data_IF_854787510728
#
_entry.id   IF_854787510728
#
_cell.length_a   1.000
_cell.length_b   1.000
_cell.length_c   1.000
_cell.angle_alpha   90.00
_cell.angle_beta   90.00
_cell.angle_gamma   90.00
#
_symmetry.space_group_name_H-M   'P 1'
#
loop_
_entity.id
_entity.type
_entity.pdbx_description
1 polymer ?
#
# COMPACT_ATOMS: atom_id res chain seq x y z
N UNK A 1 12.51 -28.46 -0.39
CA UNK A 1 12.52 -28.76 1.42
C UNK A 1 13.34 -28.39 1.99
N UNK A 2 14.65 -27.98 1.47
CA UNK A 2 15.76 -27.38 2.62
C UNK A 2 15.57 -26.41 3.43
N UNK A 3 14.51 -25.28 3.15
CA UNK A 3 14.59 -24.32 3.75
C UNK A 3 13.54 -23.75 4.47
N UNK A 4 13.12 -24.66 5.07
CA UNK A 4 12.63 -24.90 6.34
C UNK A 4 12.75 -25.41 7.94
N UNK A 5 14.11 -26.20 7.72
CA UNK A 5 14.63 -27.02 8.42
C UNK A 5 15.80 -25.98 9.21
N UNK A 6 16.45 -25.26 8.35
CA UNK A 6 17.44 -23.84 8.34
C UNK A 6 16.55 -22.90 9.31
N UNK A 7 15.42 -22.35 9.06
CA UNK A 7 14.67 -21.59 9.51
C UNK A 7 14.06 -22.15 10.95
N UNK A 8 13.77 -22.98 11.37
CA UNK A 8 13.47 -23.75 12.33
C UNK A 8 15.06 -23.51 13.80
N UNK A 9 15.89 -24.26 13.19
CA UNK A 9 17.34 -23.95 13.62
C UNK A 9 17.13 -22.65 14.57
N UNK A 10 16.84 -21.65 13.14
CA UNK A 10 17.48 -20.18 13.38
C UNK A 10 16.69 -19.57 14.88
N UNK A 11 15.20 -20.20 14.41
CA UNK A 11 14.53 -19.80 16.01
C UNK A 11 14.36 -20.25 17.07
N UNK A 12 14.87 -21.67 16.92
CA UNK A 12 15.24 -22.08 18.50
C UNK A 12 16.35 -21.47 18.66
N UNK A 13 17.29 -21.20 18.25
CA UNK A 13 18.32 -20.31 18.88
C UNK A 13 18.30 -19.01 19.32
N UNK A 14 16.80 -17.96 18.78
CA UNK A 14 16.42 -17.07 19.54
C UNK A 14 16.01 -17.30 20.44
N UNK A 15 15.03 -18.07 20.91
CA UNK A 15 14.54 -18.34 22.34
C UNK A 15 15.31 -18.82 23.05
N UNK A 16 16.48 -19.44 23.19
CA UNK A 16 17.49 -19.98 23.65
C UNK A 16 18.07 -18.30 24.43
N UNK A 17 18.50 -17.30 23.06
CA UNK A 17 19.37 -16.38 24.00
C UNK A 17 18.09 -15.46 24.32
N UNK A 18 16.71 -15.70 24.93
CA UNK A 18 15.74 -14.74 25.72
C UNK A 18 15.27 -16.05 26.76
N UNK A 19 16.13 -16.70 27.03
CA UNK A 19 14.95 -17.69 28.27
C UNK A 19 15.50 -16.99 29.11
N UNK A 20 16.55 -16.48 29.40
CA UNK A 20 17.15 -15.34 31.03
C UNK A 20 16.37 -14.31 30.83
N UNK A 21 15.77 -13.43 30.00
CA UNK A 21 14.96 -12.23 29.97
C UNK A 21 14.00 -12.57 30.01
N UNK A 22 13.36 -11.72 31.76
CA UNK A 22 12.32 -11.66 31.92
C UNK A 22 11.40 -10.87 31.50
N UNK A 23 10.02 -10.68 31.20
CA UNK A 23 8.99 -9.60 31.06
C UNK A 23 9.04 -8.47 31.50
N UNK A 24 8.55 -7.33 30.54
CA UNK A 24 8.23 -7.31 29.76
C UNK A 24 9.15 -7.76 28.20
N UNK A 25 10.29 -7.75 28.22
CA UNK A 25 11.42 -7.42 27.43
C UNK A 25 11.39 -8.62 26.44
N UNK A 26 10.93 -10.03 27.04
CA UNK A 26 11.29 -11.73 26.37
C UNK A 26 11.07 -11.18 24.95
N UNK A 27 9.44 -10.86 24.64
CA UNK A 27 9.20 -10.48 23.28
C UNK A 27 9.92 -9.98 22.39
N UNK A 28 10.23 -8.53 23.13
CA UNK A 28 11.15 -7.94 22.05
C UNK A 28 12.21 -8.01 21.78
N UNK A 29 12.95 -8.48 22.54
CA UNK A 29 14.25 -9.62 22.61
C UNK A 29 14.56 -10.77 21.34
N UNK A 30 13.19 -11.39 21.29
CA UNK A 30 12.93 -12.19 20.80
C UNK A 30 13.15 -11.88 19.37
N UNK A 31 12.47 -11.22 18.85
CA UNK A 31 12.33 -9.98 18.22
C UNK A 31 13.39 -9.69 16.87
N UNK A 32 14.35 -9.20 17.86
CA UNK A 32 15.70 -8.55 16.94
C UNK A 32 16.40 -9.35 17.22
N UNK A 33 16.67 -10.67 17.77
CA UNK A 33 17.92 -11.48 17.96
C UNK A 33 17.19 -12.54 16.83
N UNK A 34 15.85 -13.01 16.97
CA UNK A 34 15.64 -13.71 15.53
C UNK A 34 15.83 -13.24 14.05
N UNK A 35 15.49 -11.68 14.07
CA UNK A 35 15.79 -10.82 12.76
C UNK A 35 17.41 -10.73 12.48
N UNK A 36 18.21 -10.67 12.98
CA UNK A 36 19.83 -11.20 13.16
C UNK A 36 20.01 -12.68 12.93
N UNK A 37 19.38 -13.94 13.61
CA UNK A 37 19.83 -14.82 12.67
C UNK A 37 19.07 -14.55 11.07
N UNK A 38 18.56 -14.09 10.87
CA UNK A 38 17.84 -14.46 9.77
C UNK A 38 18.61 -13.77 8.61
N UNK A 39 19.13 -12.33 8.67
CA UNK A 39 19.83 -11.70 7.62
C UNK A 39 21.44 -11.54 7.41
N UNK A 40 21.62 -13.63 7.81
CA UNK A 40 22.91 -13.73 7.36
C UNK A 40 23.43 -14.37 6.00
N UNK A 41 22.04 -14.44 5.06
CA UNK A 41 21.92 -14.23 3.64
C UNK A 41 21.59 -13.57 2.72
N UNK A 42 22.16 -12.46 2.48
CA UNK A 42 21.24 -11.52 1.35
C UNK A 42 21.25 -10.31 1.60
N UNK A 43 22.04 -8.95 0.77
CA UNK A 43 21.93 -7.97 0.99
C UNK A 43 20.35 -7.56 0.15
N UNK A 44 19.18 -7.07 0.30
CA UNK A 44 19.45 -5.21 0.64
C UNK A 44 18.00 -5.05 1.60
N UNK A 45 18.40 -4.61 2.76
CA UNK A 45 17.77 -3.55 3.60
C UNK A 45 18.36 -2.60 4.47
N UNK A 46 19.26 -2.10 3.80
CA UNK A 46 20.10 -1.34 4.57
C UNK A 46 19.07 0.26 5.48
N UNK A 47 18.93 -0.58 6.36
CA UNK A 47 18.22 0.45 7.53
C UNK A 47 19.94 0.71 8.26
N UNK A 48 20.40 2.30 8.42
CA UNK A 48 21.48 3.04 9.22
C UNK A 48 20.89 4.12 9.40
N UNK A 49 20.84 4.25 10.56
CA UNK A 49 20.87 5.35 11.72
C UNK A 49 22.34 5.37 12.06
N UNK A 50 23.11 6.76 12.23
CA UNK A 50 23.96 7.01 12.46
C UNK A 50 23.74 8.39 12.92
N UNK A 51 24.13 9.05 14.16
CA UNK A 51 23.44 9.99 14.43
C UNK A 51 24.43 11.34 14.68
N UNK A 52 24.09 11.85 13.42
CA UNK A 52 24.42 13.34 12.74
C UNK A 52 22.95 14.16 13.01
N UNK A 53 23.09 15.24 13.67
CA UNK A 53 22.07 16.27 13.81
C UNK A 53 21.72 16.93 12.48
N UNK A 54 21.15 16.23 11.50
CA UNK A 54 20.39 16.54 10.55
C UNK A 54 18.83 15.55 10.22
N UNK A 55 18.14 16.47 9.93
CA UNK A 55 16.85 16.17 9.90
C UNK A 55 16.42 15.11 9.52
N UNK A 56 15.46 14.07 10.71
CA UNK A 56 15.21 12.67 9.74
C UNK A 56 14.30 13.44 8.78
N UNK A 57 14.22 13.05 7.19
CA UNK A 57 13.26 12.88 6.35
C UNK A 57 12.47 11.98 6.48
N UNK A 58 11.79 11.68 7.39
CA UNK A 58 10.76 10.59 6.90
C UNK A 58 10.21 11.04 5.66
N UNK A 59 10.50 9.85 4.83
CA UNK A 59 9.72 9.29 3.28
C UNK A 59 8.28 9.29 4.27
N UNK A 60 7.71 10.01 4.31
CA UNK A 60 6.04 10.22 4.45
C UNK A 60 4.91 9.29 3.67
N UNK A 61 4.90 9.01 3.66
CA UNK A 61 3.62 7.35 2.71
C UNK A 61 3.07 9.05 1.96
N UNK A 62 3.18 9.43 0.47
CA UNK A 62 2.16 10.80 -0.10
C UNK A 62 0.78 10.37 0.48
N UNK A 63 0.41 11.39 0.79
CA UNK A 63 -1.34 11.26 1.60
C UNK A 63 -1.86 11.70 0.16
N UNK A 64 -3.08 11.06 0.42
CA UNK A 64 -4.08 10.82 -0.88
C UNK A 64 -4.29 12.22 -1.42
N UNK A 65 -3.96 13.07 -0.85
CA UNK A 65 -4.45 14.85 -0.51
C UNK A 65 -3.43 15.26 -1.95
N UNK A 66 -2.38 14.67 -0.90
CA UNK A 66 -0.86 15.49 -1.52
C UNK A 66 -0.80 14.56 -2.93
N UNK A 67 -0.89 13.63 -3.30
CA UNK A 67 -1.04 12.41 -4.42
C UNK A 67 -1.96 13.06 -5.65
N UNK A 68 -3.33 13.66 -4.75
CA UNK A 68 -3.96 14.24 -5.88
C UNK A 68 -3.77 15.53 -6.75
N UNK A 69 -3.09 16.21 -5.64
CA UNK A 69 -2.22 17.58 -5.92
C UNK A 69 -1.67 17.31 -6.99
N UNK A 70 -0.53 16.52 -6.67
CA UNK A 70 0.50 16.08 -7.79
C UNK A 70 0.25 15.87 -8.89
N UNK A 71 -0.86 15.81 -9.03
CA UNK A 71 -1.30 15.64 -10.82
C UNK A 71 -2.45 16.19 -11.23
N UNK A 72 -2.68 16.51 -12.42
CA UNK A 72 -3.23 17.96 -13.00
C UNK A 72 -4.67 16.73 -13.23
N UNK A 73 -5.63 16.93 -12.56
CA UNK A 73 -6.86 16.44 -12.61
C UNK A 73 -7.98 17.23 -13.40
N UNK A 74 -8.37 16.97 -14.38
CA UNK A 74 -9.08 17.87 -14.95
C UNK A 74 -10.54 18.01 -14.79
N UNK A 75 -11.20 16.60 -14.85
CA UNK A 75 -12.55 15.42 -14.40
C UNK A 75 -12.41 14.37 -13.32
N UNK A 76 -14.08 15.07 -12.86
CA UNK A 76 -14.27 14.20 -11.95
C UNK A 76 -14.11 12.50 -12.31
N UNK A 77 -14.50 12.12 -13.55
CA UNK A 77 -13.44 11.06 -14.15
C UNK A 77 -11.92 10.91 -14.02
N UNK A 78 -11.02 11.58 -14.14
CA UNK A 78 -9.78 11.80 -13.75
C UNK A 78 -9.45 11.15 -12.20
N UNK A 79 -10.71 12.19 -11.88
CA UNK A 79 -10.46 11.85 -9.69
C UNK A 79 -10.30 10.25 -9.69
N UNK A 80 -11.64 10.09 -10.03
CA UNK A 80 -12.10 8.81 -9.53
C UNK A 80 -11.30 8.06 -9.87
N UNK A 81 -10.44 7.71 -11.46
CA UNK A 81 -9.28 7.12 -11.36
C UNK A 81 -7.80 7.11 -10.83
N UNK A 82 -7.78 8.20 -10.58
CA UNK A 82 -6.49 8.61 -9.37
C UNK A 82 -6.45 8.30 -8.57
N UNK A 83 -7.88 8.33 -7.71
CA UNK A 83 -8.75 7.58 -6.58
C UNK A 83 -8.25 5.67 -6.57
N UNK A 84 -8.79 5.57 -8.04
CA UNK A 84 -8.04 3.74 -7.85
C UNK A 84 -6.89 3.43 -7.92
N UNK A 85 -6.27 3.97 -8.28
CA UNK A 85 -4.96 4.13 -8.60
C UNK A 85 -3.69 4.39 -7.41
N UNK A 86 -4.55 5.18 -6.58
CA UNK A 86 -3.84 5.63 -5.14
C UNK A 86 -4.24 4.07 -4.34
N UNK A 87 -5.48 3.62 -4.34
CA UNK A 87 -5.98 2.68 -3.49
C UNK A 87 -5.09 1.31 -3.68
N UNK A 88 -4.70 0.87 -5.43
CA UNK A 88 -4.04 -0.04 -5.39
C UNK A 88 -2.47 0.13 -5.38
N UNK A 89 -2.07 1.17 -5.38
CA UNK A 89 -0.44 1.40 -4.91
C UNK A 89 -0.35 1.38 -3.67
N UNK A 90 -0.52 2.08 -2.88
CA UNK A 90 -0.36 2.93 -1.45
C UNK A 90 -1.45 1.96 -0.03
N UNK A 91 -2.64 1.54 -0.41
CA UNK A 91 -3.47 0.78 -0.07
C UNK A 91 -3.09 -1.00 0.19
N UNK A 92 -2.89 -1.03 -1.22
CA UNK A 92 -2.23 -2.38 -1.25
C UNK A 92 -3.34 -3.45 -1.85
N UNK A 93 -4.79 -2.89 -2.14
CA UNK A 93 -5.84 -3.04 -2.26
C UNK A 93 -6.33 -3.36 -4.04
N UNK A 94 -5.94 -4.86 -4.18
CA UNK A 94 -6.30 -4.73 -5.57
C UNK A 94 -7.92 -4.88 -6.46
N UNK A 95 -8.51 -5.05 -5.30
CA UNK A 95 -9.92 -4.71 -5.74
C UNK A 95 -10.66 -3.65 -4.68
N UNK A 96 -11.32 -2.94 -5.36
CA UNK A 96 -12.54 -1.91 -4.47
C UNK A 96 -13.73 -1.67 -4.44
N UNK A 97 -14.33 -0.98 -3.74
CA UNK A 97 -16.14 -1.00 -3.78
C UNK A 97 -15.91 0.23 -4.24
N UNK A 98 -17.30 0.64 -4.66
CA UNK A 98 -17.94 1.97 -5.09
C UNK A 98 -17.86 2.67 -3.58
N UNK A 99 -17.90 2.14 -2.62
CA UNK A 99 -17.86 2.92 -1.34
C UNK A 99 -16.57 3.57 -0.58
N UNK A 100 -15.53 2.43 -0.94
CA UNK A 100 -14.09 2.92 -0.84
C UNK A 100 -13.90 4.12 -1.30
N UNK A 101 -14.29 4.42 -3.10
CA UNK A 101 -14.10 5.20 -3.37
C UNK A 101 -14.70 6.92 -3.24
N UNK A 102 -15.75 6.47 -2.53
CA UNK A 102 -16.69 7.61 -1.51
C UNK A 102 -16.27 7.91 -0.27
N UNK A 103 -15.50 7.16 0.60
CA UNK A 103 -15.04 7.37 1.30
C UNK A 103 -13.37 7.99 1.12
N UNK A 104 -12.67 7.44 0.17
CA UNK A 104 -11.52 8.55 -0.08
C UNK A 104 -11.77 9.91 -0.92
N UNK A 105 -12.77 10.14 -1.38
CA UNK A 105 -12.84 11.51 -1.91
C UNK A 105 -13.69 12.35 -0.65
N UNK A 106 -13.95 11.66 0.27
CA UNK A 106 -14.28 12.50 1.86
C UNK A 106 -13.04 12.47 2.84
N UNK A 107 -12.43 11.69 2.54
CA UNK A 107 -10.99 11.53 3.34
C UNK A 107 -10.15 12.38 2.88
N UNK A 108 -10.12 12.79 1.48
CA UNK A 108 -9.81 13.69 0.92
C UNK A 108 -10.23 15.45 0.47
N UNK A 109 -11.37 15.35 1.04
CA UNK A 109 -11.69 16.16 1.14
C UNK A 109 -12.01 17.28 -0.25
N UNK A 110 -12.16 16.05 -1.24
CA UNK A 110 -12.56 16.42 -2.30
C UNK A 110 -14.53 16.69 -3.04
N UNK A 111 -14.56 17.53 -3.55
CA UNK A 111 -15.74 17.60 -4.29
C UNK A 111 -16.52 16.36 -4.91
N UNK A 112 -17.14 16.04 -4.57
CA UNK A 112 -17.91 14.55 -4.84
C UNK A 112 -18.48 14.41 -6.33
N UNK A 113 -18.06 13.72 -7.25
CA UNK A 113 -19.26 13.67 -7.99
C UNK A 113 -20.65 13.59 -8.18
N UNK A 114 -21.90 14.79 -8.80
CA UNK A 114 -23.15 14.26 -8.41
C UNK A 114 -23.68 12.88 -8.61
N UNK A 115 -23.09 12.40 -9.63
CA UNK A 115 -22.88 10.34 -10.33
C UNK A 115 -22.07 10.18 -9.92
N UNK A 116 -21.75 9.45 -8.54
CA UNK A 116 -20.45 8.42 -8.95
C UNK A 116 -20.24 7.06 -9.61
N UNK A 117 -21.61 6.60 -10.04
CA UNK A 117 -21.37 5.40 -10.43
C UNK A 117 -21.58 6.12 -12.10
N UNK A 118 -21.80 7.01 -12.02
CA UNK A 118 -22.25 7.20 -13.73
C UNK A 118 -20.55 7.27 -14.27
N UNK A 119 -19.53 8.51 -13.23
CA UNK A 119 -18.43 8.45 -13.51
C UNK A 119 -17.81 6.75 -13.33
N UNK A 120 -18.10 6.10 -12.65
CA UNK A 120 -16.86 4.93 -12.78
C UNK A 120 -17.70 4.02 -13.88
N UNK A 121 -18.82 4.00 -14.17
CA UNK A 121 -19.36 3.43 -15.35
C UNK A 121 -18.90 4.14 -17.13
N UNK A 122 -18.66 5.17 -16.88
CA UNK A 122 -17.60 5.46 -17.88
C UNK A 122 -16.08 5.40 -17.54
N UNK A 123 -15.31 5.32 -16.69
CA UNK A 123 -14.39 4.66 -16.87
C UNK A 123 -14.33 3.31 -17.33
N UNK A 124 -15.39 1.96 -16.94
CA UNK A 124 -14.97 1.01 -16.86
C UNK A 124 -15.68 1.00 -18.94
N UNK A 125 -16.34 1.77 -19.33
CA UNK A 125 -16.68 2.09 -20.57
C UNK A 125 -15.11 2.43 -21.54
N UNK A 126 -14.03 3.00 -21.06
CA UNK A 126 -13.03 3.17 -21.58
C UNK A 126 -12.15 2.39 -21.28
N UNK A 127 -12.37 1.06 -20.38
CA UNK A 127 -11.48 0.21 -20.49
C UNK A 127 -10.09 0.45 -18.92
N UNK A 128 -10.34 1.53 -18.36
CA UNK A 128 -9.64 2.23 -17.24
C UNK A 128 -9.69 1.48 -16.58
N UNK A 129 -11.05 1.35 -15.87
CA UNK A 129 -11.41 0.13 -14.43
C UNK A 129 -11.87 -1.14 -15.23
N UNK A 130 -12.05 -2.35 -14.20
CA UNK A 130 -13.15 -3.44 -14.82
C UNK A 130 -13.83 -3.99 -13.48
N UNK A 131 -14.73 -4.89 -13.35
CA UNK A 131 -15.61 -5.28 -12.38
C UNK A 131 -14.97 -6.64 -12.69
N UNK A 132 -14.59 -7.18 -11.59
CA UNK A 132 -13.87 -8.42 -11.36
C UNK A 132 -15.18 -9.48 -10.98
N UNK A 133 -16.48 -9.22 -11.12
CA UNK A 133 -18.04 -9.89 -10.31
C UNK A 133 -18.38 -9.30 -9.55
N UNK A 134 -19.75 -10.02 -8.88
CA UNK A 134 -20.88 -9.20 -8.32
C UNK A 134 -20.68 -10.81 -7.03
N UNK A 135 -20.02 -10.15 -6.15
CA UNK A 135 -19.97 -10.92 -4.52
C UNK A 135 -21.26 -10.06 -3.82
N UNK A 136 -21.92 -10.97 -3.76
CA UNK A 136 -23.17 -10.42 -2.47
C UNK A 136 -23.88 -8.87 -2.60
N UNK A 137 -24.02 -8.95 -3.78
CA UNK A 137 -25.09 -7.23 -3.45
C UNK A 137 -23.77 -5.96 -4.32
N UNK A 138 -22.44 -6.31 -3.99
CA UNK A 138 -21.75 -4.91 -4.24
C UNK A 138 -20.86 -4.97 -5.35
N UNK A 139 -20.79 -4.41 -6.39
CA UNK A 139 -19.99 -4.50 -7.33
C UNK A 139 -18.18 -4.31 -6.91
N UNK A 140 -17.44 -4.52 -6.90
CA UNK A 140 -16.06 -4.75 -6.86
C UNK A 140 -15.65 -4.50 -8.03
N UNK A 141 -14.42 -3.55 -8.73
CA UNK A 141 -13.71 -2.97 -9.50
C UNK A 141 -12.28 -3.25 -8.82
N UNK A 142 -11.53 -3.08 -10.33
CA UNK A 142 -10.26 -2.73 -10.22
C UNK A 142 -9.85 -2.07 -11.28
N UNK A 143 -8.22 -1.22 -11.42
CA UNK A 143 -7.87 -0.90 -11.68
C UNK A 143 -7.10 -1.31 -13.25
N UNK A 144 -7.21 -1.42 -14.20
CA UNK A 144 -7.06 -2.24 -15.68
C UNK A 144 -5.46 -1.84 -15.71
N UNK A 145 -4.37 -2.60 -16.59
CA UNK A 145 -3.18 -2.12 -17.02
C UNK A 145 -3.18 -0.51 -17.70
N UNK A 146 -4.42 -0.33 -18.38
CA UNK A 146 -4.25 0.66 -19.22
C UNK A 146 -5.09 2.03 -18.30
N UNK A 147 -5.44 1.60 -17.24
CA UNK A 147 -5.77 3.10 -16.16
C UNK A 147 -4.65 3.14 -15.46
N UNK A 148 -4.34 2.30 -15.13
CA UNK A 148 -2.33 2.32 -14.74
C UNK A 148 -1.37 3.10 -15.05
N UNK A 149 -1.53 3.06 -16.66
CA UNK A 149 -0.39 3.52 -17.48
C UNK A 149 -1.34 5.23 -17.52
N UNK A 150 -2.47 5.17 -17.85
CA UNK A 150 -3.13 6.70 -18.23
C UNK A 150 -2.53 7.89 -17.34
N UNK A 151 -2.81 7.05 -15.73
CA UNK A 151 -2.02 8.09 -14.24
C UNK A 151 -1.05 8.22 -14.59
N UNK A 152 -0.11 6.94 -15.10
CA UNK A 152 1.68 7.09 -14.88
C UNK A 152 1.83 7.87 -16.05
N UNK A 153 1.11 8.43 -17.04
CA UNK A 153 1.87 9.31 -18.00
C UNK A 153 1.00 10.53 -18.05
N UNK A 154 0.39 10.91 -16.91
CA UNK A 154 -0.14 12.25 -16.42
C UNK A 154 0.72 12.88 -15.85
N UNK A 155 1.05 12.20 -14.74
CA UNK A 155 2.21 12.49 -13.08
C UNK A 155 3.62 12.59 -14.12
N UNK A 156 3.59 12.07 -15.29
CA UNK A 156 5.15 12.41 -16.28
C UNK A 156 5.05 14.07 -16.92
N UNK A 157 4.04 14.70 -17.47
CA UNK A 157 3.59 15.95 -17.89
C UNK A 157 3.66 17.12 -16.99
#
# INVERSE_FOLDING_TARGET
MIEKDAFIEKVKKAIKYTEDIDEPYKIPAFQVILKEFLDEKGEDIKSQSGISAEPKVFKRKMSMVEFLKSIELNSYVEQALAVSYYLLTHEDNNSFKVSDINDCFLRAKLKKPKNLSDTLNSLIKKGLIAETGKQEGSRELYITQSGIKYIEDIKKE
#
